data_IF_359371147714
#
_entry.id   IF_359371147714
#
_cell.length_a   1.000
_cell.length_b   1.000
_cell.length_c   1.000
_cell.angle_alpha   90.00
_cell.angle_beta   90.00
_cell.angle_gamma   90.00
#
_symmetry.space_group_name_H-M   'P 1'
#
loop_
_entity.id
_entity.type
_entity.pdbx_description
1 polymer ?
#
# COMPACT_ATOMS: atom_id res chain seq x y z
N UNK A 1 20.85 -13.05 -47.04
CA UNK A 1 19.59 -12.92 -46.07
C UNK A 1 19.41 -13.15 -45.22
N UNK A 2 18.85 -12.27 -44.48
CA UNK A 2 19.66 -11.96 -42.86
C UNK A 2 18.23 -12.04 -42.35
N UNK A 3 17.88 -13.70 -41.66
CA UNK A 3 16.76 -13.94 -41.33
C UNK A 3 16.62 -13.59 -39.79
N UNK A 4 18.13 -13.31 -38.99
CA UNK A 4 18.06 -12.81 -37.95
C UNK A 4 17.22 -11.32 -37.63
N UNK A 5 17.31 -10.38 -38.77
CA UNK A 5 16.85 -8.91 -38.75
C UNK A 5 15.41 -9.20 -38.91
N UNK A 6 14.64 -10.09 -39.47
CA UNK A 6 13.23 -10.62 -39.61
C UNK A 6 12.34 -10.80 -38.24
N UNK A 7 13.16 -11.34 -37.34
CA UNK A 7 12.71 -11.99 -36.09
C UNK A 7 12.39 -10.83 -35.31
N UNK A 8 13.32 -9.50 -35.25
CA UNK A 8 13.57 -8.63 -34.25
C UNK A 8 12.51 -7.22 -34.36
N UNK A 9 11.88 -7.44 -35.71
CA UNK A 9 10.73 -5.94 -36.26
C UNK A 9 9.66 -6.44 -36.34
N UNK A 10 9.18 -7.76 -34.84
CA UNK A 10 7.46 -7.83 -34.53
C UNK A 10 7.88 -7.63 -33.09
N UNK A 11 8.34 -6.40 -32.87
CA UNK A 11 7.75 -5.52 -31.18
C UNK A 11 6.15 -6.38 -30.97
N UNK A 12 5.95 -6.82 -30.04
CA UNK A 12 4.97 -7.49 -29.61
C UNK A 12 4.65 -8.46 -29.08
N UNK A 13 4.96 -9.57 -29.20
CA UNK A 13 4.65 -10.85 -28.98
C UNK A 13 5.82 -12.07 -28.66
N UNK A 14 5.91 -12.57 -27.52
CA UNK A 14 6.59 -13.92 -27.12
C UNK A 14 6.59 -14.59 -28.04
N UNK A 15 7.49 -16.22 -28.86
CA UNK A 15 7.01 -16.73 -29.75
C UNK A 15 5.93 -18.00 -28.58
N UNK A 16 5.02 -18.24 -29.63
CA UNK A 16 4.34 -19.18 -28.97
C UNK A 16 4.76 -20.56 -29.31
N UNK A 17 5.29 -20.99 -27.75
CA UNK A 17 5.88 -21.89 -27.52
C UNK A 17 7.83 -22.07 -27.24
N UNK A 18 7.92 -21.14 -26.91
CA UNK A 18 8.98 -20.84 -25.83
C UNK A 18 8.59 -21.30 -24.22
N UNK A 19 9.34 -22.32 -23.72
CA UNK A 19 9.49 -22.88 -22.43
C UNK A 19 9.71 -21.74 -21.43
N UNK A 20 9.59 -21.34 -20.38
CA UNK A 20 9.62 -20.61 -19.29
C UNK A 20 11.22 -20.64 -19.04
N UNK A 21 12.01 -21.32 -18.85
CA UNK A 21 13.33 -21.99 -18.84
C UNK A 21 13.75 -21.12 -20.54
N UNK A 22 13.58 -20.97 -21.37
CA UNK A 22 14.53 -20.39 -22.01
C UNK A 22 13.86 -18.65 -22.69
N UNK A 23 13.38 -18.49 -21.43
CA UNK A 23 12.91 -16.76 -21.46
C UNK A 23 13.88 -16.38 -20.55
N UNK A 24 13.75 -16.99 -19.43
CA UNK A 24 14.70 -16.73 -18.19
C UNK A 24 16.13 -17.06 -18.75
N UNK A 25 16.52 -17.23 -19.60
CA UNK A 25 18.08 -17.96 -20.16
C UNK A 25 18.32 -16.70 -20.58
N UNK A 26 17.73 -16.48 -21.44
CA UNK A 26 17.34 -15.15 -22.99
C UNK A 26 17.41 -13.80 -21.60
N UNK A 27 16.98 -13.72 -20.46
CA UNK A 27 16.89 -12.46 -20.00
C UNK A 27 17.84 -12.23 -18.84
N UNK A 28 18.56 -13.40 -18.92
CA UNK A 28 19.40 -13.20 -17.95
C UNK A 28 20.85 -13.28 -18.74
N UNK A 29 20.43 -13.57 -20.28
CA UNK A 29 21.89 -13.26 -21.20
C UNK A 29 22.11 -11.99 -21.65
N UNK A 30 20.85 -11.66 -21.74
CA UNK A 30 20.54 -10.00 -22.45
C UNK A 30 20.75 -9.28 -21.24
N UNK A 31 20.18 -9.34 -20.13
CA UNK A 31 20.35 -8.26 -18.64
C UNK A 31 21.97 -7.69 -18.54
N UNK A 32 22.57 -8.40 -19.06
CA UNK A 32 24.66 -8.24 -18.63
C UNK A 32 24.81 -6.71 -19.48
N UNK A 33 23.97 -5.69 -19.68
CA UNK A 33 24.64 -4.93 -20.18
C UNK A 33 23.24 -3.81 -20.27
N UNK A 34 22.48 -3.96 -19.94
CA UNK A 34 21.31 -2.70 -20.00
C UNK A 34 21.36 -2.01 -18.71
N UNK A 35 22.35 -0.61 -18.27
CA UNK A 35 21.72 0.00 -17.19
C UNK A 35 20.38 0.11 -17.02
N UNK A 36 20.13 -0.27 -16.05
CA UNK A 36 18.68 0.41 -15.39
C UNK A 36 18.16 1.78 -15.67
N UNK A 37 17.68 2.10 -16.24
CA UNK A 37 17.21 3.75 -16.18
C UNK A 37 17.01 3.65 -14.72
N UNK A 38 17.54 4.70 -14.09
CA UNK A 38 17.11 5.49 -12.56
C UNK A 38 15.84 5.68 -13.13
N UNK A 39 15.24 4.98 -12.25
CA UNK A 39 13.94 5.41 -11.92
C UNK A 39 13.72 6.99 -11.95
N UNK A 40 13.49 8.01 -12.31
CA UNK A 40 13.28 9.30 -11.56
C UNK A 40 11.96 9.44 -9.96
N UNK A 41 12.68 9.40 -9.05
CA UNK A 41 12.22 9.63 -7.71
C UNK A 41 11.17 10.83 -7.92
N UNK A 42 10.13 10.10 -8.40
CA UNK A 42 8.75 11.40 -8.24
C UNK A 42 9.23 12.01 -6.48
N UNK A 43 9.41 13.33 -6.86
CA UNK A 43 9.33 13.96 -5.29
C UNK A 43 8.07 14.01 -5.15
N UNK A 44 7.47 13.02 -3.67
CA UNK A 44 5.62 13.18 -3.56
C UNK A 44 5.43 14.72 -3.09
N UNK A 45 4.46 14.79 -4.39
CA UNK A 45 3.83 16.23 -4.26
C UNK A 45 3.33 15.92 -2.70
N UNK A 46 3.32 16.68 -2.16
CA UNK A 46 2.38 16.85 -0.51
C UNK A 46 0.95 16.63 -0.91
N UNK A 47 0.80 15.78 -0.58
CA UNK A 47 -1.44 15.66 -1.03
C UNK A 47 -1.55 16.56 0.17
N UNK A 48 -2.45 17.36 -0.50
CA UNK A 48 -3.53 18.34 0.15
C UNK A 48 -4.14 17.95 1.55
N UNK A 49 -4.13 18.81 2.30
CA UNK A 49 -4.69 18.45 3.82
C UNK A 49 -5.61 17.67 4.04
N UNK A 50 -6.73 17.88 3.09
CA UNK A 50 -8.08 17.19 3.13
C UNK A 50 -7.85 15.53 2.59
N UNK A 51 -7.15 15.13 1.98
CA UNK A 51 -6.98 13.78 1.07
C UNK A 51 -5.78 13.32 2.57
N UNK A 52 -5.26 13.91 2.86
CA UNK A 52 -4.08 13.45 4.39
C UNK A 52 -5.29 12.74 5.50
N UNK A 53 -6.41 13.92 6.03
CA UNK A 53 -7.19 13.36 6.79
C UNK A 53 -8.14 12.28 6.30
N UNK A 54 -8.42 12.42 4.69
CA UNK A 54 -9.30 11.02 4.37
C UNK A 54 -8.30 9.83 4.60
N UNK A 55 -7.33 9.90 4.30
CA UNK A 55 -6.46 8.45 4.63
C UNK A 55 -6.17 8.13 5.66
N UNK A 56 -6.04 8.94 7.06
CA UNK A 56 -6.11 8.82 8.06
C UNK A 56 -7.52 8.11 8.99
N UNK A 57 -8.36 8.95 8.25
CA UNK A 57 -9.69 8.54 8.66
C UNK A 57 -9.71 7.02 8.16
N UNK A 58 -8.99 6.31 7.02
CA UNK A 58 -9.23 4.71 6.24
C UNK A 58 -8.47 4.34 6.98
N UNK A 59 -7.49 4.35 7.56
CA UNK A 59 -6.73 3.90 8.57
C UNK A 59 -6.97 3.47 9.30
N UNK A 60 -7.84 4.48 10.25
CA UNK A 60 -8.54 4.06 11.77
C UNK A 60 -9.21 3.20 11.44
N UNK A 61 -10.67 3.80 10.49
CA UNK A 61 -11.69 2.61 10.56
C UNK A 61 -11.39 1.15 9.94
N UNK A 62 -10.01 1.36 9.68
CA UNK A 62 -9.27 -0.39 9.31
C UNK A 62 -8.71 -0.97 10.57
N UNK A 63 -7.99 -0.26 11.66
CA UNK A 63 -8.04 -0.62 12.81
C UNK A 63 -8.79 -0.71 13.98
N UNK A 64 -10.08 -0.04 13.74
CA UNK A 64 -10.96 -0.46 14.86
C UNK A 64 -11.92 -1.55 14.30
N UNK A 65 -11.50 -1.93 13.08
CA UNK A 65 -12.11 -3.32 12.42
C UNK A 65 -11.38 -4.25 13.24
N UNK A 66 -9.91 -4.15 12.84
CA UNK A 66 -9.35 -5.25 13.39
C UNK A 66 -9.40 -5.24 14.93
N UNK A 67 -9.59 -4.33 15.82
CA UNK A 67 -9.60 -4.08 16.82
C UNK A 67 -10.87 -4.63 17.44
N UNK A 68 -12.00 -4.76 17.25
CA UNK A 68 -13.50 -5.10 17.39
C UNK A 68 -13.21 -6.77 17.29
N UNK A 69 -13.09 -7.24 15.94
CA UNK A 69 -12.48 -8.29 15.77
C UNK A 69 -12.05 -9.16 17.34
N UNK A 70 -10.86 -8.49 17.42
CA UNK A 70 -10.13 -9.04 18.29
C UNK A 70 -10.61 -9.08 19.46
N UNK A 71 -11.42 -8.23 20.14
CA UNK A 71 -12.18 -7.92 21.54
C UNK A 71 -13.48 -8.71 21.33
N UNK A 72 -13.72 -8.44 20.14
CA UNK A 72 -15.17 -9.05 19.88
C UNK A 72 -16.27 -7.81 20.83
N UNK A 73 -16.11 -6.69 20.43
CA UNK A 73 -16.56 -5.51 20.64
C UNK A 73 -17.11 -4.64 19.44
N UNK A 74 -18.74 -4.22 19.34
CA UNK A 74 -18.84 -3.40 18.15
C UNK A 74 -18.30 -2.25 18.03
N UNK A 75 -18.32 -1.53 17.02
CA UNK A 75 -17.33 -1.05 16.76
C UNK A 75 -18.17 0.38 17.10
N UNK A 76 -19.48 0.56 17.31
CA UNK A 76 -20.41 1.99 17.77
C UNK A 76 -19.59 2.50 19.57
N UNK A 77 -19.24 1.14 20.09
CA UNK A 77 -18.54 0.87 21.38
C UNK A 77 -17.22 1.52 21.48
N UNK A 78 -16.10 1.35 20.56
CA UNK A 78 -14.72 1.60 20.11
C UNK A 78 -14.82 3.05 20.22
N UNK A 79 -15.65 3.70 19.10
CA UNK A 79 -15.98 5.01 18.98
C UNK A 79 -16.24 5.54 20.38
N UNK A 80 -17.36 5.06 20.62
CA UNK A 80 -18.13 6.08 22.00
C UNK A 80 -17.22 5.79 22.78
N UNK A 81 -16.12 5.03 23.07
CA UNK A 81 -14.65 5.42 23.83
C UNK A 81 -13.36 5.85 23.68
N UNK A 82 -13.14 6.16 22.25
CA UNK A 82 -12.35 7.09 21.55
C UNK A 82 -13.34 8.61 21.70
N UNK A 83 -13.80 8.37 21.30
CA UNK A 83 -15.08 10.12 21.60
C UNK A 83 -15.17 10.41 22.74
N UNK A 84 -15.11 9.84 23.94
CA UNK A 84 -14.72 10.20 25.13
C UNK A 84 -13.13 10.18 26.08
N UNK A 85 -12.61 10.21 25.25
CA UNK A 85 -11.29 10.40 25.99
C UNK A 85 -10.31 11.37 25.11
N UNK A 86 -11.18 11.85 24.00
CA UNK A 86 -10.25 12.98 23.08
C UNK A 86 -11.59 13.98 23.17
N UNK A 87 -12.69 14.06 23.37
CA UNK A 87 -14.09 14.64 23.17
C UNK A 87 -14.34 15.72 22.11
N UNK A 88 -13.74 14.81 20.90
CA UNK A 88 -14.44 14.98 19.57
C UNK A 88 -14.51 13.92 18.85
N UNK A 89 -15.15 13.61 17.29
CA UNK A 89 -15.32 12.67 16.83
C UNK A 89 -14.81 12.60 15.30
N UNK A 90 -14.92 11.32 14.94
CA UNK A 90 -14.09 11.20 13.17
C UNK A 90 -14.09 11.61 12.45
N UNK A 91 -15.46 12.66 12.49
CA UNK A 91 -15.81 13.74 11.52
C UNK A 91 -14.93 14.95 11.62
N UNK A 92 -15.05 15.81 13.28
CA UNK A 92 -14.71 16.89 13.34
C UNK A 92 -13.29 17.27 13.93
N UNK A 93 -12.62 15.92 14.17
CA UNK A 93 -11.42 15.77 14.67
C UNK A 93 -10.26 15.97 13.67
N UNK A 94 -9.35 17.04 14.13
CA UNK A 94 -8.10 17.20 13.57
C UNK A 94 -7.09 16.35 13.41
N UNK A 95 -6.15 16.44 12.21
CA UNK A 95 -5.36 15.61 11.81
C UNK A 95 -4.40 14.84 12.78
N UNK A 96 -4.17 15.67 13.86
CA UNK A 96 -3.16 15.28 15.06
C UNK A 96 -4.08 14.59 15.95
N UNK A 97 -5.55 14.61 16.38
CA UNK A 97 -6.46 13.87 16.92
C UNK A 97 -6.58 12.45 16.17
N UNK A 98 -6.92 12.50 15.16
CA UNK A 98 -6.92 11.58 14.65
C UNK A 98 -5.84 10.44 14.75
N UNK A 99 -4.49 11.19 14.94
CA UNK A 99 -3.05 10.17 14.45
C UNK A 99 -2.90 9.84 16.18
N UNK A 100 -3.34 10.35 17.16
CA UNK A 100 -3.25 10.07 18.53
C UNK A 100 -4.33 8.94 18.59
N UNK A 101 -5.51 8.90 17.75
CA UNK A 101 -6.64 7.87 18.41
C UNK A 101 -6.40 6.88 17.70
N UNK A 102 -5.17 6.69 16.01
CA UNK A 102 -4.48 5.32 15.62
C UNK A 102 -3.33 4.96 16.41
N UNK A 103 -2.57 6.10 17.20
CA UNK A 103 -1.70 5.15 18.16
C UNK A 103 -2.11 4.68 19.70
N UNK A 104 -3.27 5.19 19.70
CA UNK A 104 -3.96 4.59 21.17
C UNK A 104 -4.45 3.44 20.18
N UNK A 105 -5.13 3.37 19.45
CA UNK A 105 -5.84 1.63 18.65
C UNK A 105 -4.55 0.45 18.85
N UNK A 106 -3.31 0.93 17.84
CA UNK A 106 -1.94 0.31 18.50
C UNK A 106 -1.65 -0.12 19.10
N UNK A 107 -1.81 0.75 20.67
CA UNK A 107 -1.53 0.15 21.88
C UNK A 107 -2.39 -1.14 22.28
N UNK A 108 -3.46 -0.94 21.98
CA UNK A 108 -4.50 -1.59 22.65
C UNK A 108 -4.81 -2.57 21.32
N UNK A 109 -4.33 -2.89 20.30
CA UNK A 109 -4.34 -3.95 19.28
C UNK A 109 -2.81 -5.15 19.79
N UNK A 110 -1.85 -4.10 20.31
CA UNK A 110 -0.52 -4.34 20.90
C UNK A 110 -0.84 -5.60 22.48
N UNK A 111 -1.79 -5.03 23.19
CA UNK A 111 -2.22 -5.59 24.44
C UNK A 111 -3.18 -7.04 23.92
N UNK A 112 -4.08 -6.81 23.14
CA UNK A 112 -4.66 -7.89 22.48
C UNK A 112 -4.16 -9.17 22.04
N UNK A 113 -2.65 -8.83 21.52
CA UNK A 113 -1.93 -10.08 20.51
C UNK A 113 -1.36 -10.44 21.45
N UNK A 114 -0.97 -10.31 22.57
CA UNK A 114 0.43 -10.43 23.73
C UNK A 114 -0.74 -12.00 24.41
#
# INVERSE_FOLDING_TARGET
>A
MDYAKAVMNRAGAAPRGMTTEYVALILRTAGATSAVPTQRVATPAEAPLADQKHEVRRLLKRKVGRYSYAVNKPHEFIHGEMNRLFGDNTKTATLESLLKRIALLDRWLKEVEK
#
